data_IF_113410377424
#
_entry.id   IF_113410377424
#
_cell.length_a   1.000
_cell.length_b   1.000
_cell.length_c   1.000
_cell.angle_alpha   90.00
_cell.angle_beta   90.00
_cell.angle_gamma   90.00
#
_symmetry.space_group_name_H-M   'P 1'
#
loop_
_entity.id
_entity.type
_entity.pdbx_description
1 polymer ?
#
# COMPACT_ATOMS: atom_id res chain seq x y z
N UNK A 1 2.52 15.97 -13.85
CA UNK A 1 2.73 14.20 -12.91
C UNK A 1 4.13 14.38 -12.87
N UNK A 2 4.55 14.26 -12.00
CA UNK A 2 5.84 14.03 -11.32
C UNK A 2 6.13 12.61 -11.53
N UNK A 3 6.82 11.70 -12.86
CA UNK A 3 6.88 10.69 -12.88
C UNK A 3 7.57 9.47 -11.89
N UNK A 4 6.84 8.73 -11.48
CA UNK A 4 7.91 7.82 -11.11
C UNK A 4 9.21 7.48 -11.19
N UNK A 5 10.24 8.29 -11.00
CA UNK A 5 11.99 8.36 -10.60
C UNK A 5 11.78 7.40 -9.76
N UNK A 6 11.27 7.04 -8.34
CA UNK A 6 10.55 5.93 -7.23
C UNK A 6 11.04 4.43 -8.22
N UNK A 7 10.20 4.07 -8.87
CA UNK A 7 9.27 3.35 -9.59
C UNK A 7 10.29 2.64 -9.92
N UNK A 8 10.62 3.26 -11.11
CA UNK A 8 12.19 2.05 -12.15
C UNK A 8 13.06 1.77 -11.19
N UNK A 9 13.05 2.68 -10.18
CA UNK A 9 14.28 2.14 -8.89
C UNK A 9 13.81 0.35 -8.31
N UNK A 10 12.18 0.91 -7.74
CA UNK A 10 11.55 -0.37 -7.03
C UNK A 10 12.04 -1.32 -8.19
N UNK A 11 11.45 -1.06 -9.25
CA UNK A 11 12.24 -2.44 -10.69
C UNK A 11 13.14 -3.17 -10.43
N UNK A 12 13.91 -2.80 -10.09
CA UNK A 12 15.59 -2.92 -10.17
C UNK A 12 15.48 -3.92 -8.96
N UNK A 13 14.97 -3.83 -7.93
CA UNK A 13 14.80 -4.58 -6.30
C UNK A 13 14.47 -6.02 -6.68
N UNK A 14 14.90 -6.91 -5.64
CA UNK A 14 14.45 -8.37 -5.51
C UNK A 14 12.74 -8.19 -5.01
N UNK A 15 11.92 -9.42 -5.03
CA UNK A 15 11.03 -9.33 -4.42
C UNK A 15 11.10 -9.17 -3.12
N UNK A 16 11.97 -9.59 -2.66
CA UNK A 16 12.36 -9.94 -0.84
C UNK A 16 12.49 -8.35 -0.34
N UNK A 17 13.33 -7.83 -1.17
CA UNK A 17 13.70 -6.21 -0.60
C UNK A 17 12.12 -5.28 -0.52
N UNK A 18 11.50 -5.94 -2.27
CA UNK A 18 10.69 -4.53 -2.09
C UNK A 18 9.32 -5.32 -0.67
N UNK A 19 9.51 -6.13 -0.98
CA UNK A 19 8.22 -6.80 0.50
C UNK A 19 8.91 -6.42 1.93
N UNK A 20 9.91 -6.62 1.96
CA UNK A 20 10.85 -5.90 3.27
C UNK A 20 10.07 -4.07 3.78
N UNK A 21 10.41 -3.55 2.42
CA UNK A 21 10.30 -1.92 2.45
C UNK A 21 8.95 -1.93 2.35
N UNK A 22 7.47 -2.84 1.92
CA UNK A 22 6.20 -2.60 2.17
C UNK A 22 6.16 -3.10 3.58
N UNK A 23 6.37 -4.10 4.51
CA UNK A 23 6.48 -4.19 5.38
C UNK A 23 6.99 -2.79 6.80
N UNK A 24 8.01 -1.92 6.44
CA UNK A 24 8.52 -1.03 6.75
C UNK A 24 7.40 0.16 6.77
N UNK A 25 6.84 -0.32 5.33
CA UNK A 25 5.76 1.25 5.07
C UNK A 25 4.17 0.92 6.22
N UNK A 26 4.18 -0.26 6.02
CA UNK A 26 3.17 -0.80 6.68
C UNK A 26 2.97 -0.53 8.52
N UNK A 27 4.14 -0.57 9.22
CA UNK A 27 4.57 -0.11 10.42
C UNK A 27 4.49 1.39 10.40
N UNK A 28 5.02 1.97 9.45
CA UNK A 28 4.71 3.18 9.83
C UNK A 28 3.15 3.52 9.41
N UNK A 29 2.40 2.99 8.70
CA UNK A 29 0.62 2.73 8.61
C UNK A 29 0.23 2.69 10.08
N UNK A 30 0.64 2.14 11.11
CA UNK A 30 0.42 1.62 12.18
C UNK A 30 0.91 2.58 13.31
N UNK A 31 1.97 3.61 13.23
CA UNK A 31 2.56 4.49 13.76
C UNK A 31 1.40 5.69 13.58
N UNK A 32 0.94 6.05 12.31
CA UNK A 32 -0.09 7.04 12.02
C UNK A 32 0.08 7.24 10.08
N UNK A 33 0.99 6.73 10.12
CA UNK A 33 0.73 7.22 8.29
C UNK A 33 -0.71 6.98 8.02
N UNK A 34 -1.00 7.85 6.51
CA UNK A 34 -1.70 7.95 6.08
C UNK A 34 -2.25 6.68 5.56
N UNK A 35 -3.39 6.07 5.21
CA UNK A 35 -3.35 4.90 4.66
C UNK A 35 -3.23 5.30 3.22
N UNK A 36 -3.93 6.54 2.82
CA UNK A 36 -3.44 6.90 1.44
C UNK A 36 -1.70 6.76 0.86
N UNK A 37 -1.03 7.23 1.41
CA UNK A 37 0.20 6.93 1.62
C UNK A 37 0.72 5.48 1.11
N UNK A 38 0.35 4.62 2.45
CA UNK A 38 0.59 3.47 2.18
C UNK A 38 -0.13 2.47 0.80
N UNK A 39 -1.19 2.30 0.64
CA UNK A 39 -1.82 2.01 -0.49
C UNK A 39 -0.57 2.49 -1.81
N UNK A 40 -0.43 3.61 -2.57
CA UNK A 40 0.24 4.83 -3.34
C UNK A 40 1.99 4.41 -3.68
N UNK A 41 2.45 4.04 -2.22
CA UNK A 41 3.56 3.43 -2.20
C UNK A 41 3.93 2.01 -2.15
N UNK A 42 2.80 1.44 -1.71
CA UNK A 42 3.13 0.04 -1.78
C UNK A 42 2.73 -0.38 -2.97
N UNK A 43 2.06 0.47 -3.98
CA UNK A 43 1.41 0.30 -5.34
C UNK A 43 3.28 0.18 -6.56
N UNK A 44 3.43 1.41 -5.80
CA UNK A 44 5.10 1.80 -6.67
C UNK A 44 5.90 0.79 -6.37
N UNK A 45 6.31 0.31 -5.03
CA UNK A 45 7.11 -0.77 -4.17
C UNK A 45 6.76 -1.77 -5.29
N UNK A 46 5.94 -2.26 -5.39
CA UNK A 46 5.38 -3.84 -5.89
C UNK A 46 5.76 -4.18 -6.87
N UNK A 47 5.17 -2.60 -8.26
CA UNK A 47 5.30 -2.73 -9.74
C UNK A 47 4.08 -2.48 -10.02
N UNK A 48 2.95 -3.23 -9.15
CA UNK A 48 1.76 -3.53 -9.85
C UNK A 48 0.70 -3.68 -8.28
N UNK A 49 -0.39 -3.22 -8.93
CA UNK A 49 -1.57 -3.16 -7.79
C UNK A 49 -2.07 -4.48 -7.55
N UNK A 50 -2.06 -5.38 -7.92
CA UNK A 50 -2.20 -7.17 -7.67
C UNK A 50 -0.81 -7.27 -6.95
N UNK A 51 0.10 -6.85 -6.62
CA UNK A 51 1.30 -7.38 -6.17
C UNK A 51 1.28 -6.40 -4.83
N UNK A 52 0.81 -5.11 -4.80
CA UNK A 52 0.82 -4.46 -3.78
C UNK A 52 -0.70 -4.82 -3.00
N UNK A 53 -1.35 -5.89 -3.31
CA UNK A 53 -2.62 -6.11 -2.84
C UNK A 53 -2.07 -7.62 -1.65
N UNK A 54 -1.04 -8.54 -2.39
CA UNK A 54 -1.14 -9.66 -1.86
C UNK A 54 0.17 -9.45 -1.00
N UNK A 55 1.17 -8.27 -0.77
CA UNK A 55 2.18 -8.28 -0.02
C UNK A 55 1.06 -7.38 1.39
N UNK A 56 0.46 -6.09 0.87
CA UNK A 56 -0.38 -5.71 2.41
C UNK A 56 -1.38 -6.96 2.62
N UNK A 57 -1.75 -7.74 2.10
CA UNK A 57 -2.38 -8.49 3.19
C UNK A 57 -1.46 -9.83 4.11
N UNK A 58 -0.37 -10.34 3.36
CA UNK A 58 0.61 -10.38 4.22
C UNK A 58 0.80 -9.99 5.50
N UNK A 59 1.07 -9.08 5.54
CA UNK A 59 1.03 -8.04 6.75
C UNK A 59 0.56 -7.32 7.44
N UNK A 60 -0.78 -7.15 6.91
CA UNK A 60 -1.96 -6.43 7.55
C UNK A 60 -3.17 -7.87 7.64
N UNK A 61 -4.14 -7.84 9.00
CA UNK A 61 -4.88 -8.85 9.15
C UNK A 61 -6.14 -7.89 8.53
N UNK A 62 -7.28 -9.05 7.57
CA UNK A 62 -8.64 -8.73 7.74
C UNK A 62 -9.09 -7.74 8.05
N UNK A 63 -8.99 -7.54 9.58
CA UNK A 63 -10.23 -6.78 10.27
C UNK A 63 -9.07 -5.19 10.64
N UNK A 64 -7.48 -5.29 9.94
CA UNK A 64 -6.97 -4.32 9.72
C UNK A 64 -7.28 -3.18 8.45
N UNK A 65 -7.02 -4.43 7.60
CA UNK A 65 -7.66 -3.61 6.67
C UNK A 65 -8.74 -3.24 6.27
N UNK A 66 -10.03 -3.74 7.06
CA UNK A 66 -11.58 -2.75 7.12
C UNK A 66 -11.41 -1.88 7.58
N UNK A 67 -10.81 -1.33 8.96
CA UNK A 67 -10.53 -0.75 9.57
C UNK A 67 -9.92 0.13 8.69
N UNK A 68 -8.83 0.02 8.07
CA UNK A 68 -8.24 1.20 7.38
C UNK A 68 -8.84 1.82 6.20
N UNK A 69 -9.80 1.00 5.35
CA UNK A 69 -10.75 1.40 4.30
C UNK A 69 -11.88 1.98 5.14
N UNK A 70 -12.37 2.26 6.33
CA UNK A 70 -13.23 2.80 7.27
C UNK A 70 -12.74 4.27 7.54
N UNK A 71 -11.72 4.26 7.66
CA UNK A 71 -11.02 5.80 8.01
C UNK A 71 -10.50 6.54 6.65
N UNK A 72 -11.18 6.45 5.79
CA UNK A 72 -11.15 7.28 4.66
C UNK A 72 -12.62 7.89 4.95
N UNK A 73 -13.38 7.75 5.55
CA UNK A 73 -14.71 8.19 6.02
C UNK A 73 -16.27 8.19 5.21
N UNK A 74 -16.49 9.17 4.35
CA UNK A 74 -17.21 9.53 3.40
C UNK A 74 -16.99 9.93 2.00
N UNK A 75 -15.45 10.25 2.05
CA UNK A 75 -15.18 10.05 0.74
C UNK A 75 -14.77 8.57 0.16
N UNK A 76 -16.15 8.70 -1.06
CA UNK A 76 -16.50 7.61 -1.77
C UNK A 76 -15.02 7.29 -2.75
N UNK A 77 -14.62 8.09 -3.33
CA UNK A 77 -13.52 7.51 -4.64
C UNK A 77 -12.50 7.34 -3.60
N UNK A 78 -11.95 7.57 -2.52
CA UNK A 78 -10.71 7.47 -2.04
C UNK A 78 -10.93 6.47 -1.32
N UNK A 79 -12.10 6.46 -0.94
CA UNK A 79 -12.45 4.96 -0.16
C UNK A 79 -12.61 3.27 -1.21
N UNK A 80 -13.24 3.86 -2.46
CA UNK A 80 -13.15 3.00 -3.41
C UNK A 80 -11.16 2.85 -3.87
N UNK A 81 -10.39 3.62 -3.91
CA UNK A 81 -8.86 3.10 -4.14
C UNK A 81 -8.67 2.81 -3.10
N UNK A 82 -8.65 2.67 -1.87
CA UNK A 82 -8.37 1.99 -0.79
C UNK A 82 -8.79 0.94 -0.72
N UNK A 83 -9.81 0.41 -0.62
CA UNK A 83 -10.31 -0.67 -0.85
C UNK A 83 -10.00 -1.12 -2.01
N UNK A 84 -9.91 -0.86 -3.31
CA UNK A 84 -9.00 -1.72 -4.28
C UNK A 84 -7.82 -2.44 -4.18
N UNK A 85 -6.96 -1.82 -2.84
CA UNK A 85 -5.66 -2.31 -2.47
C UNK A 85 -6.06 -3.65 -1.17
N UNK A 86 -7.00 -3.15 -0.19
CA UNK A 86 -6.92 -3.87 0.72
C UNK A 86 -8.09 -4.45 1.17
N UNK A 87 -8.97 -4.57 0.49
CA UNK A 87 -10.14 -5.94 0.15
C UNK A 87 -9.97 -6.43 -1.24
#
# INVERSE_FOLDING_TARGET
MIGDIGAEVYQSWSEERRRDEIGKLVQGYRAGLPVVILCTMADSIAGSQEMAREYLASFMTYKERQKAVKSTGKNGELRATVSSFLL
#
